data_IF_539126343037
#
_entry.id   IF_539126343037
#
_cell.length_a   1.000
_cell.length_b   1.000
_cell.length_c   1.000
_cell.angle_alpha   90.00
_cell.angle_beta   90.00
_cell.angle_gamma   90.00
#
_symmetry.space_group_name_H-M   'P 1'
#
loop_
_entity.id
_entity.type
_entity.pdbx_description
1 polymer ?
#
# COMPACT_ATOMS: atom_id res chain seq x y z
N UNK A 1 -5.65 -17.03 18.43
CA UNK A 1 -4.26 -17.18 18.46
C UNK A 1 -3.96 -17.60 17.04
N UNK A 2 -4.17 -18.58 16.41
CA UNK A 2 -3.60 -18.16 14.54
C UNK A 2 -3.88 -17.07 14.05
N UNK A 3 -5.14 -16.90 14.28
CA UNK A 3 -5.29 -15.66 12.87
C UNK A 3 -3.99 -14.44 13.30
N UNK A 4 -3.97 -13.95 14.78
CA UNK A 4 -3.57 -13.03 14.53
C UNK A 4 -1.63 -13.06 13.98
N UNK A 5 -1.21 -14.23 14.27
CA UNK A 5 0.29 -14.83 13.23
C UNK A 5 0.19 -14.61 11.66
N UNK A 6 -0.80 -14.56 11.16
CA UNK A 6 -0.78 -15.26 9.26
C UNK A 6 -0.85 -13.47 9.24
N UNK A 7 -1.38 -12.40 9.96
CA UNK A 7 -1.14 -11.15 9.87
C UNK A 7 0.40 -10.62 9.86
N UNK A 8 0.91 -11.09 11.19
CA UNK A 8 1.84 -10.97 11.66
C UNK A 8 2.66 -11.18 10.47
N UNK A 9 3.22 -12.62 9.54
CA UNK A 9 3.45 -13.11 8.54
C UNK A 9 3.58 -12.36 7.39
N UNK A 10 2.66 -11.65 6.83
CA UNK A 10 2.47 -10.81 5.94
C UNK A 10 3.32 -9.59 6.07
N UNK A 11 3.15 -9.07 7.00
CA UNK A 11 3.90 -8.18 7.93
C UNK A 11 5.39 -7.89 7.79
N UNK A 12 5.80 -9.21 8.19
CA UNK A 12 7.44 -9.52 7.85
C UNK A 12 7.29 -9.56 6.59
N UNK A 13 6.97 -10.44 5.77
CA UNK A 13 7.07 -10.20 3.90
C UNK A 13 7.13 -9.06 3.18
N UNK A 14 6.09 -8.42 3.81
CA UNK A 14 6.13 -6.88 3.78
C UNK A 14 7.25 -6.27 3.78
N UNK A 15 8.37 -6.36 4.80
CA UNK A 15 9.19 -6.08 5.51
C UNK A 15 10.94 -6.63 4.73
N UNK A 16 10.76 -7.80 4.27
CA UNK A 16 11.31 -8.38 3.92
C UNK A 16 11.56 -7.82 2.09
N UNK A 17 10.26 -7.59 1.75
CA UNK A 17 9.97 -6.96 0.27
C UNK A 17 10.92 -5.68 -0.03
N UNK A 18 10.48 -4.68 1.02
CA UNK A 18 10.82 -3.29 1.55
C UNK A 18 12.73 -3.15 0.84
N UNK A 19 13.63 -4.35 2.45
CA UNK A 19 14.94 -4.70 2.70
C UNK A 19 15.10 -5.13 1.08
N UNK A 20 14.40 -6.52 -0.18
CA UNK A 20 14.68 -6.42 -0.91
C UNK A 20 15.32 -5.75 -2.06
N UNK A 21 14.15 -4.63 -2.04
CA UNK A 21 14.29 -3.56 -2.95
C UNK A 21 15.38 -2.65 -2.79
N UNK A 22 15.60 -2.15 -1.32
CA UNK A 22 16.45 -1.51 -1.02
C UNK A 22 17.95 -2.17 -0.51
N UNK A 23 18.11 -2.73 -0.49
CA UNK A 23 19.25 -3.67 -0.13
C UNK A 23 19.83 -4.82 -1.06
N UNK A 24 18.97 -4.88 -2.32
CA UNK A 24 19.38 -6.14 -2.77
C UNK A 24 19.00 -5.55 -4.54
N UNK A 25 18.09 -4.60 -5.25
CA UNK A 25 17.81 -4.93 -6.43
C UNK A 25 18.81 -3.39 -6.73
N UNK A 26 18.46 -1.95 -5.55
CA UNK A 26 19.11 -1.00 -6.24
C UNK A 26 20.14 -0.97 -5.96
N UNK A 27 21.32 -2.16 -5.48
CA UNK A 27 22.34 -2.20 -5.22
C UNK A 27 23.23 -3.13 -6.65
N UNK A 28 22.31 -3.93 -7.09
CA UNK A 28 23.07 -4.88 -8.29
C UNK A 28 22.07 -4.43 -9.46
N UNK A 29 21.72 -3.49 -9.94
CA UNK A 29 20.60 -2.63 -11.10
C UNK A 29 20.88 -1.62 -10.97
N UNK A 30 21.71 -0.99 -11.72
CA UNK A 30 22.30 0.31 -11.86
C UNK A 30 21.41 1.01 -13.26
N UNK A 31 20.53 0.53 -13.82
CA UNK A 31 19.10 0.91 -14.20
C UNK A 31 17.75 1.36 -13.03
N UNK A 32 17.23 0.11 -12.33
CA UNK A 32 16.38 0.56 -11.41
C UNK A 32 17.23 1.59 -10.42
N UNK A 33 18.30 1.72 -10.89
CA UNK A 33 18.95 2.72 -9.73
C UNK A 33 18.96 4.24 -10.23
N UNK A 34 19.35 3.90 -11.39
CA UNK A 34 18.87 5.51 -12.13
C UNK A 34 17.39 5.75 -12.41
N UNK A 35 16.67 5.00 -12.16
CA UNK A 35 14.96 5.02 -12.70
C UNK A 35 14.44 5.53 -11.23
N UNK A 36 14.88 5.23 -10.17
CA UNK A 36 14.46 5.36 -8.29
C UNK A 36 14.67 6.67 -8.51
N UNK A 37 16.26 6.93 -8.80
CA UNK A 37 16.54 8.51 -8.64
C UNK A 37 16.48 9.77 -9.31
N UNK A 38 15.62 8.76 -10.74
CA UNK A 38 14.77 10.00 -11.55
C UNK A 38 13.59 10.17 -10.40
N UNK A 39 12.83 9.36 -11.04
CA UNK A 39 11.51 9.37 -10.36
C UNK A 39 11.37 10.30 -8.64
N UNK A 40 12.22 10.01 -8.21
CA UNK A 40 12.98 10.98 -6.82
C UNK A 40 12.66 12.37 -7.16
N UNK A 41 13.48 12.61 -7.79
CA UNK A 41 14.34 13.77 -8.55
C UNK A 41 12.73 14.85 -9.22
N UNK A 42 12.04 13.95 -10.00
CA UNK A 42 10.91 14.72 -10.60
C UNK A 42 9.93 14.57 -9.46
N UNK A 43 9.84 13.73 -8.83
CA UNK A 43 8.57 13.67 -7.13
C UNK A 43 9.12 15.28 -6.26
N UNK A 44 10.14 15.50 -5.97
CA UNK A 44 10.66 16.54 -4.97
C UNK A 44 11.72 17.22 -5.43
N UNK A 45 12.44 17.40 -6.47
CA UNK A 45 12.93 18.49 -6.91
C UNK A 45 14.69 17.95 -6.67
N UNK A 46 15.58 19.14 -7.15
CA UNK A 46 16.92 18.36 -7.10
C UNK A 46 17.99 19.76 -6.73
N UNK A 47 18.44 19.80 -5.59
CA UNK A 47 18.91 18.22 -4.52
C UNK A 47 17.41 17.93 -4.43
N UNK A 48 18.23 16.42 -4.28
CA UNK A 48 16.45 15.51 -3.99
C UNK A 48 16.64 15.90 -1.93
N UNK A 49 15.38 16.37 -1.82
CA UNK A 49 14.88 17.42 -0.24
C UNK A 49 13.70 16.51 -0.43
N UNK A 50 13.98 14.88 0.80
CA UNK A 50 13.02 14.57 1.31
C UNK A 50 12.47 15.41 2.75
N UNK A 51 11.31 16.28 2.51
CA UNK A 51 10.62 17.03 3.49
C UNK A 51 9.99 16.01 4.73
N UNK A 52 9.93 14.53 4.30
CA UNK A 52 9.50 13.97 5.85
C UNK A 52 9.96 12.62 5.04
N UNK A 53 10.72 11.96 6.40
CA UNK A 53 10.61 10.45 6.38
C UNK A 53 9.32 9.56 6.02
N UNK A 54 7.89 9.98 6.30
CA UNK A 54 7.10 9.37 5.96
C UNK A 54 6.58 9.44 4.35
N UNK A 55 7.33 10.51 3.27
CA UNK A 55 7.27 10.97 2.18
C UNK A 55 7.81 10.20 1.57
N UNK A 56 9.46 9.85 2.43
CA UNK A 56 10.27 8.86 1.50
C UNK A 56 9.95 7.08 1.32
N UNK A 57 8.84 7.10 2.66
CA UNK A 57 8.39 5.58 2.58
C UNK A 57 6.83 5.43 1.68
N UNK A 58 6.55 6.57 1.66
CA UNK A 58 5.62 6.50 0.23
C UNK A 58 5.77 6.64 -0.89
N UNK A 59 6.81 7.31 -1.34
CA UNK A 59 7.59 7.51 -2.31
C UNK A 59 7.91 5.78 -2.84
N UNK A 60 8.92 5.72 -2.23
CA UNK A 60 9.44 3.89 -1.98
C UNK A 60 8.33 3.19 -2.04
N UNK A 61 7.19 2.68 -1.12
CA UNK A 61 6.27 1.97 -1.37
C UNK A 61 5.51 1.86 -2.63
N UNK A 62 5.20 3.31 -3.59
CA UNK A 62 4.70 3.11 -4.85
C UNK A 62 5.47 2.94 -5.59
N UNK A 63 6.64 2.99 -5.45
CA UNK A 63 7.82 2.63 -6.63
C UNK A 63 7.69 1.09 -6.41
N UNK A 64 8.03 0.57 -5.58
CA UNK A 64 7.82 -1.07 -5.38
C UNK A 64 6.47 -1.74 -5.98
N UNK A 65 5.52 -1.20 -5.48
CA UNK A 65 4.26 -1.87 -6.11
C UNK A 65 4.26 -1.25 -7.52
N UNK A 66 4.73 -0.32 -8.28
CA UNK A 66 4.45 -0.05 -9.53
C UNK A 66 5.67 -0.03 -10.50
N UNK A 67 6.29 -0.07 -10.59
CA UNK A 67 7.86 0.05 -11.17
C UNK A 67 7.81 -1.32 -11.71
N UNK A 68 7.98 -1.16 -13.19
CA UNK A 68 8.06 -2.79 -14.30
C UNK A 68 9.44 -2.11 -14.86
N UNK A 69 9.77 -3.20 -15.07
CA UNK A 69 11.32 -3.46 -15.33
C UNK A 69 11.16 -3.56 -16.95
N UNK A 70 12.42 -3.76 -18.13
CA UNK A 70 11.93 -3.67 -19.34
C UNK A 70 11.57 -4.82 -20.26
N UNK A 71 11.69 -6.32 -19.34
CA UNK A 71 11.42 -7.63 -19.13
C UNK A 71 9.56 -7.63 -18.66
N UNK A 72 8.83 -6.46 -18.46
CA UNK A 72 8.08 -6.45 -17.93
C UNK A 72 7.34 -6.67 -16.75
N UNK A 73 8.13 -7.73 -15.85
CA UNK A 73 8.15 -8.19 -14.71
C UNK A 73 8.29 -6.84 -13.73
N UNK A 74 7.86 -6.90 -12.72
CA UNK A 74 7.71 -6.18 -11.31
C UNK A 74 8.95 -6.57 -10.26
N UNK A 75 9.30 -5.74 -9.11
CA UNK A 75 9.81 -6.07 -8.24
C UNK A 75 9.16 -7.08 -7.38
N UNK A 76 7.88 -6.97 -7.24
CA UNK A 76 7.67 -8.36 -6.72
C UNK A 76 7.64 -9.62 -7.77
N UNK A 77 7.07 -9.31 -8.68
CA UNK A 77 8.15 -10.63 -9.32
C UNK A 77 9.08 -11.40 -9.08
N UNK A 78 10.12 -10.03 -8.99
CA UNK A 78 11.82 -10.49 -8.83
C UNK A 78 11.35 -11.22 -7.46
N UNK A 79 11.41 -10.67 -6.06
CA UNK A 79 10.80 -10.97 -5.06
C UNK A 79 10.77 -12.00 -4.69
N UNK A 80 9.44 -13.24 -5.47
CA UNK A 80 8.93 -13.77 -5.22
C UNK A 80 9.90 -14.70 -5.61
N UNK A 81 10.58 -14.92 -6.75
CA UNK A 81 11.27 -15.48 -8.09
C UNK A 81 12.93 -16.16 -7.28
N UNK A 82 13.17 -14.79 -6.52
CA UNK A 82 14.55 -15.07 -5.86
C UNK A 82 14.53 -15.39 -4.24
N UNK A 83 12.82 -15.17 -3.74
CA UNK A 83 12.86 -15.64 -2.00
C UNK A 83 12.67 -16.78 -2.00
N UNK A 84 13.30 -17.79 -1.50
CA UNK A 84 13.04 -19.41 -0.92
C UNK A 84 12.35 -19.28 0.32
N UNK A 85 12.57 -18.32 1.28
CA UNK A 85 11.49 -18.58 2.09
C UNK A 85 9.83 -18.32 2.47
N UNK A 86 9.32 -18.38 1.18
CA UNK A 86 7.75 -18.13 0.80
C UNK A 86 7.58 -19.33 0.54
N UNK A 87 6.10 -19.81 1.30
CA UNK A 87 5.67 -21.05 1.13
C UNK A 87 4.95 -20.73 -0.43
N UNK A 88 4.38 -21.54 -1.25
CA UNK A 88 3.69 -21.50 -2.77
C UNK A 88 2.48 -20.49 -2.12
N UNK A 89 1.76 -20.88 -1.30
CA UNK A 89 0.42 -19.83 -0.85
C UNK A 89 0.97 -18.80 -0.59
N UNK A 90 1.59 -18.54 0.15
CA UNK A 90 2.20 -16.70 0.52
C UNK A 90 2.73 -16.65 -1.08
N UNK A 91 3.59 -16.90 -1.95
CA UNK A 91 3.97 -16.52 -3.34
C UNK A 91 2.69 -16.65 -4.21
N UNK A 92 1.80 -17.13 -4.35
CA UNK A 92 0.27 -16.86 -4.54
C UNK A 92 -0.28 -15.57 -4.07
N UNK A 93 -0.43 -15.32 -3.22
CA UNK A 93 -1.09 -13.89 -2.55
C UNK A 93 0.01 -12.86 -2.55
N UNK A 94 1.21 -12.76 -2.64
CA UNK A 94 2.37 -11.68 -2.53
C UNK A 94 2.38 -11.44 -4.12
N UNK A 95 2.15 -11.83 -5.02
CA UNK A 95 1.94 -11.84 -6.33
C UNK A 95 0.95 -11.16 -6.75
N UNK A 96 -0.28 -11.01 -5.84
CA UNK A 96 -1.74 -10.12 -5.78
C UNK A 96 -1.19 -8.47 -5.42
N UNK A 97 -0.30 -8.84 -4.61
CA UNK A 97 0.27 -6.86 -4.56
C UNK A 97 0.61 -5.78 -5.54
N UNK A 98 0.73 -6.95 -6.86
CA UNK A 98 1.30 -6.36 -7.85
C UNK A 98 -0.52 -4.76 -8.43
N UNK A 99 -1.47 -5.29 -7.70
CA UNK A 99 -2.83 -4.57 -8.02
C UNK A 99 -3.51 -4.19 -6.44
N UNK A 100 -2.70 -3.40 -5.52
CA UNK A 100 -3.22 -3.09 -4.81
C UNK A 100 -4.53 -2.01 -4.60
N UNK A 101 -5.20 -2.35 -4.24
CA UNK A 101 -6.65 -1.49 -4.12
C UNK A 101 -6.25 -0.11 -3.33
N UNK A 102 -6.44 0.83 -4.29
CA UNK A 102 -6.00 2.12 -3.95
C UNK A 102 -7.65 3.03 -3.73
N UNK A 103 -8.04 3.58 -2.74
CA UNK A 103 -8.85 4.16 -2.80
C UNK A 103 -9.02 5.31 -1.51
N UNK A 104 -10.08 6.29 -1.61
CA UNK A 104 -10.56 7.03 -0.22
C UNK A 104 -11.52 5.56 0.27
N UNK A 105 -11.34 5.70 1.40
CA UNK A 105 -12.29 4.65 2.47
C UNK A 105 -13.03 5.57 3.39
N UNK A 106 -14.03 4.70 3.86
CA UNK A 106 -15.19 5.27 5.01
C UNK A 106 -15.23 3.71 5.67
N UNK A 107 -14.88 3.90 6.92
CA UNK A 107 -14.83 3.13 8.06
C UNK A 107 -16.26 3.01 8.84
N UNK A 108 -16.53 1.52 8.16
CA UNK A 108 -18.24 1.17 8.43
C UNK A 108 -18.27 0.54 10.06
N UNK A 109 -17.22 0.25 10.40
CA UNK A 109 -17.38 -0.90 11.68
C UNK A 109 -16.02 -1.24 12.22
N UNK A 110 -15.70 -0.96 13.47
CA UNK A 110 -14.79 -2.03 14.08
C UNK A 110 -14.66 -3.41 14.70
N UNK A 111 -13.81 -4.04 14.33
CA UNK A 111 -13.51 -5.40 14.61
C UNK A 111 -12.17 -5.40 16.27
N UNK A 112 -12.44 -6.47 16.83
CA UNK A 112 -11.45 -6.75 17.76
C UNK A 112 -9.88 -6.49 17.60
N UNK A 113 -9.54 -6.96 16.15
CA UNK A 113 -8.19 -7.03 15.70
C UNK A 113 -7.83 -5.78 14.38
N UNK A 114 -9.23 -4.84 13.88
CA UNK A 114 -8.63 -4.28 13.04
C UNK A 114 -10.14 -3.51 12.28
N UNK A 115 -10.68 -3.31 11.56
CA UNK A 115 -11.98 -2.60 11.23
C UNK A 115 -12.17 -3.45 9.61
N UNK A 116 -13.78 -2.66 9.18
CA UNK A 116 -14.44 -2.88 7.97
C UNK A 116 -14.53 -1.29 7.51
N UNK A 117 -14.01 -1.22 5.81
CA UNK A 117 -14.52 -0.01 5.50
C UNK A 117 -14.61 -0.36 4.55
N UNK A 118 -15.25 1.06 3.98
CA UNK A 118 -15.97 0.72 2.16
C UNK A 118 -14.67 1.67 1.70
N UNK A 119 -14.48 1.23 0.08
CA UNK A 119 -14.35 1.95 -0.50
C UNK A 119 -15.22 2.98 -1.30
N UNK A 120 -14.73 4.57 -1.45
CA UNK A 120 -16.18 5.05 -1.83
C UNK A 120 -15.86 4.96 -3.18
N UNK A 121 -15.03 4.59 -3.98
CA UNK A 121 -14.92 4.82 -5.54
C UNK A 121 -15.50 3.52 -6.20
N UNK A 122 -15.22 2.42 -5.49
CA UNK A 122 -15.65 0.87 -6.07
C UNK A 122 -16.28 0.38 -5.15
N UNK A 123 -17.47 0.70 -4.33
CA UNK A 123 -18.28 0.86 -3.44
C UNK A 123 -18.41 -0.43 -2.50
N UNK A 124 -17.23 -1.14 -2.30
CA UNK A 124 -16.58 -2.56 -2.04
C UNK A 124 -16.27 -2.39 -0.56
N UNK A 125 -16.60 -3.13 0.30
CA UNK A 125 -16.36 -3.43 1.69
C UNK A 125 -15.22 -3.86 1.71
N UNK A 126 -14.21 -3.60 2.70
CA UNK A 126 -12.77 -4.60 3.00
C UNK A 126 -12.85 -4.42 4.46
N UNK A 127 -12.06 -5.74 4.75
CA UNK A 127 -11.74 -5.83 6.14
C UNK A 127 -10.17 -5.72 6.18
N UNK A 128 -9.92 -4.80 6.81
CA UNK A 128 -8.51 -4.48 7.17
C UNK A 128 -8.10 -4.49 8.37
N UNK A 129 -6.78 -5.49 8.03
CA UNK A 129 -6.07 -5.62 9.94
C UNK A 129 -4.64 -5.51 10.02
N UNK A 130 -4.70 -4.04 10.31
CA UNK A 130 -3.27 -3.36 11.03
C UNK A 130 -2.37 -4.38 11.20
N UNK A 131 -0.97 -4.19 10.51
CA UNK A 131 0.04 -5.22 11.16
C UNK A 131 0.86 -4.49 12.66
N UNK A 132 0.63 -3.50 12.32
CA UNK A 132 0.90 -2.88 13.78
C UNK A 132 -0.53 -1.75 13.73
N UNK A 133 -0.89 -1.81 15.39
CA UNK A 133 -1.56 -0.86 15.85
C UNK A 133 -0.78 0.12 16.61
N UNK A 134 -0.50 1.18 16.05
CA UNK A 134 -0.20 2.90 16.29
C UNK A 134 -1.87 2.96 17.55
N UNK A 135 -1.53 3.44 18.44
CA UNK A 135 -2.75 3.69 19.91
C UNK A 135 -3.39 4.92 18.89
N UNK A 136 -3.05 5.39 18.23
CA UNK A 136 -3.39 6.29 17.28
C UNK A 136 -3.91 5.99 16.09
N UNK A 137 -4.07 4.61 15.50
CA UNK A 137 -4.98 4.26 14.74
C UNK A 137 -6.53 3.55 15.60
N UNK A 138 -6.41 2.92 16.48
CA UNK A 138 -7.63 2.84 17.21
C UNK A 138 -8.70 4.20 17.42
N UNK A 139 -7.86 4.85 17.60
CA UNK A 139 -8.84 6.21 17.72
C UNK A 139 -8.77 6.77 16.82
N UNK A 140 -8.61 7.33 15.67
CA UNK A 140 -8.52 7.18 14.00
C UNK A 140 -9.70 6.36 13.45
N UNK A 141 -9.41 4.74 13.52
CA UNK A 141 -10.37 3.78 12.78
C UNK A 141 -11.84 3.82 13.40
N UNK A 142 -12.10 4.50 13.87
CA UNK A 142 -13.87 4.80 14.77
C UNK A 142 -15.14 4.82 13.51
N UNK A 143 -16.02 4.39 13.38
CA UNK A 143 -17.38 4.57 12.34
C UNK A 143 -17.38 5.83 11.79
N UNK A 144 -17.25 6.09 10.73
CA UNK A 144 -17.69 7.15 10.04
C UNK A 144 -16.66 7.99 9.95
N UNK A 145 -15.20 7.92 10.18
CA UNK A 145 -13.48 8.17 9.55
C UNK A 145 -13.46 8.14 8.41
N UNK A 146 -12.48 8.54 7.42
CA UNK A 146 -12.22 8.87 6.26
C UNK A 146 -10.78 8.83 6.90
N UNK A 147 -10.47 7.93 5.43
CA UNK A 147 -8.69 7.86 5.11
C UNK A 147 -8.51 7.44 3.94
N UNK A 148 -7.83 7.58 3.49
CA UNK A 148 -6.95 7.67 1.88
C UNK A 148 -5.93 5.94 1.74
N UNK A 149 -5.71 5.16 1.42
CA UNK A 149 -4.95 4.43 1.38
C UNK A 149 -4.41 3.17 0.33
N UNK A 150 -3.58 3.10 0.17
CA UNK A 150 -3.81 1.56 -0.20
C UNK A 150 -3.65 0.25 0.49
N UNK A 151 -4.43 -0.52 0.07
CA UNK A 151 -4.61 -1.54 0.78
C UNK A 151 -3.75 -2.80 0.28
N UNK A 152 -3.15 -4.26 0.21
CA UNK A 152 -2.98 -5.09 -0.24
C UNK A 152 -3.51 -6.57 0.56
N UNK A 153 -4.02 -7.49 -0.26
CA UNK A 153 -4.62 -8.79 0.39
C UNK A 153 -3.57 -9.88 0.98
N UNK A 154 -4.04 -10.26 2.47
CA UNK A 154 -3.09 -11.28 2.86
C UNK A 154 -3.67 -12.67 2.75
N UNK A 155 -5.56 -12.57 2.46
CA UNK A 155 -6.00 -13.89 1.80
C UNK A 155 -7.49 -13.12 1.56
N UNK A 156 -7.95 -14.06 0.92
CA UNK A 156 -9.26 -13.67 0.32
C UNK A 156 -10.12 -12.95 0.72
N UNK A 157 -10.21 -12.69 1.89
CA UNK A 157 -10.79 -11.66 2.70
C UNK A 157 -10.42 -10.54 3.82
N UNK A 158 -8.94 -10.63 3.84
CA UNK A 158 -8.44 -9.61 4.77
C UNK A 158 -7.32 -8.62 4.30
N UNK A 159 -6.79 -7.91 4.71
CA UNK A 159 -6.18 -6.46 3.52
C UNK A 159 -5.14 -6.35 4.88
N UNK A 160 -4.24 -5.65 4.38
CA UNK A 160 -3.00 -4.68 5.46
C UNK A 160 -2.97 -3.54 4.58
N UNK A 161 -2.05 -2.43 5.04
CA UNK A 161 -1.58 -1.23 4.69
C UNK A 161 -0.43 -1.83 4.05
N UNK A 162 0.46 -1.57 3.21
CA UNK A 162 1.30 -1.83 2.58
C UNK A 162 2.51 -0.43 3.15
N UNK A 163 1.83 0.55 3.25
CA UNK A 163 2.80 1.98 3.56
C UNK A 163 1.83 2.61 4.53
N UNK A 164 1.80 4.12 3.96
CA UNK A 164 1.64 4.91 4.71
C UNK A 164 -0.44 5.07 4.13
N UNK A 165 -0.84 5.27 5.46
CA UNK A 165 -2.60 5.80 5.44
C UNK A 165 -2.79 7.30 5.60
N UNK A 166 -3.29 7.71 5.42
CA UNK A 166 -3.72 9.36 5.58
C UNK A 166 -5.50 9.35 6.00
N UNK A 167 -5.30 9.87 7.55
CA UNK A 167 -6.82 9.86 7.95
C UNK A 167 -7.11 11.57 7.77
N UNK A 168 -8.19 11.33 7.39
CA UNK A 168 -8.87 12.93 6.63
C UNK A 168 -9.45 13.48 8.23
N UNK A 169 -9.41 14.82 8.19
CA UNK A 169 -10.12 15.22 9.46
C UNK A 169 -11.04 16.24 8.51
N UNK A 170 -11.60 16.02 7.78
CA UNK A 170 -12.63 16.70 7.20
C UNK A 170 -14.59 15.70 7.32
N UNK A 171 -15.25 16.77 7.07
CA UNK A 171 -16.58 16.61 6.99
C UNK A 171 -17.02 15.39 5.79
N UNK A 172 -18.05 14.56 6.16
CA UNK A 172 -18.96 13.54 5.16
C UNK A 172 -18.98 14.04 3.65
N UNK A 173 -19.87 15.35 4.16
CA UNK A 173 -20.38 15.97 2.93
C UNK A 173 -19.29 16.68 1.91
N UNK A 174 -18.12 16.88 2.56
CA UNK A 174 -16.57 17.58 1.40
C UNK A 174 -16.28 16.23 1.37
N UNK A 175 -16.00 15.17 1.77
CA UNK A 175 -15.50 13.80 1.39
C UNK A 175 -16.58 13.53 0.01
N UNK A 176 -17.81 13.03 0.07
CA UNK A 176 -18.92 12.65 -1.15
C UNK A 176 -18.77 13.76 -2.23
N UNK A 177 -18.71 14.85 -1.92
CA UNK A 177 -18.36 16.33 -3.03
C UNK A 177 -17.02 15.53 -3.65
N UNK A 178 -15.98 15.87 -3.33
CA UNK A 178 -15.18 15.07 -3.35
C UNK A 178 -15.34 14.15 -5.03
N UNK A 179 -15.59 13.23 -3.96
CA UNK A 179 -15.62 11.71 -4.42
C UNK A 179 -16.82 11.54 -5.64
N UNK A 180 -17.99 12.68 -5.93
CA UNK A 180 -18.51 12.73 -6.93
C UNK A 180 -17.87 13.66 -7.99
N UNK A 181 -16.88 14.45 -7.78
CA UNK A 181 -16.63 15.42 -8.71
C UNK A 181 -15.32 14.55 -9.62
N UNK A 182 -14.99 13.19 -9.10
CA UNK A 182 -14.40 12.16 -9.58
C UNK A 182 -14.63 12.04 -11.28
N UNK A 183 -13.95 12.25 -12.32
CA UNK A 183 -14.21 11.41 -13.44
C UNK A 183 -14.27 10.27 -13.68
N UNK A 184 -15.07 9.63 -13.95
CA UNK A 184 -15.19 8.34 -14.28
C UNK A 184 -15.08 7.40 -12.36
N UNK A 185 -15.82 6.92 -11.96
CA UNK A 185 -15.77 6.03 -10.61
C UNK A 185 -15.33 4.67 -11.12
N UNK A 186 -14.87 4.56 -12.36
CA UNK A 186 -14.57 3.41 -12.89
C UNK A 186 -13.25 3.01 -13.46
N UNK A 187 -11.96 4.22 -13.26
CA UNK A 187 -10.49 3.99 -14.23
C UNK A 187 -10.29 5.30 -13.80
N UNK A 188 -8.99 5.15 -13.31
CA UNK A 188 -7.65 5.95 -12.87
C UNK A 188 -8.03 6.68 -11.64
N UNK A 189 -7.29 5.83 -10.41
CA UNK A 189 -6.44 6.55 -9.82
C UNK A 189 -5.28 5.58 -9.73
N UNK A 190 -4.72 6.30 -11.76
CA UNK A 190 -3.30 6.64 -12.01
C UNK A 190 -2.82 7.26 -10.94
N UNK A 191 -2.08 7.10 -9.92
CA UNK A 191 -1.04 8.23 -9.64
C UNK A 191 0.25 8.69 -10.61
N UNK A 192 0.47 9.84 -10.74
CA UNK A 192 1.08 10.45 -12.05
C UNK A 192 2.26 9.50 -11.74
N UNK A 193 2.20 9.41 -13.69
CA UNK A 193 3.50 8.67 -13.99
C UNK A 193 4.56 9.31 -13.89
#
# INVERSE_FOLDING_TARGET
>A
MKIARHIDRFGDIRKMLVDYFQYTLLKKDDALKRAFLKASREKYGDPFVIDSEDGFHEFTDNFVYSYRFRDDLTVIDRFVSETSDLSEKEKAIVLKWKDPVVGLFQVKRTLPDGFVAENLINEVEYTIKPTTIPQRLEQLARPGAFFRAKIIPVNDKEYIFPGTQEFLDTSEKEVLKAVASLPNKKSEICLPR
#
